data_IF_308792915513
#
_entry.id   IF_308792915513
#
_cell.length_a   1.000
_cell.length_b   1.000
_cell.length_c   1.000
_cell.angle_alpha   90.00
_cell.angle_beta   90.00
_cell.angle_gamma   90.00
#
_symmetry.space_group_name_H-M   'P 1'
#
loop_
_entity.id
_entity.type
_entity.pdbx_description
1 polymer ?
#
# COMPACT_ATOMS: atom_id res chain seq x y z
N UNK A 1 -14.85 35.51 3.57
CA UNK A 1 -14.58 34.65 4.72
C UNK A 1 -13.85 33.13 4.47
N UNK A 2 -13.97 32.56 3.62
CA UNK A 2 -13.58 31.28 3.66
C UNK A 2 -12.59 31.29 2.41
N UNK A 3 -12.54 32.21 1.55
CA UNK A 3 -11.94 32.21 0.18
C UNK A 3 -10.60 33.14 0.63
N UNK A 4 -10.35 34.10 1.59
CA UNK A 4 -9.46 34.68 2.22
C UNK A 4 -8.76 33.85 2.91
N UNK A 5 -9.19 32.78 3.89
CA UNK A 5 -8.37 31.77 4.59
C UNK A 5 -7.77 30.93 3.59
N UNK A 6 -8.53 30.79 2.84
CA UNK A 6 -7.62 29.58 1.85
C UNK A 6 -6.26 30.17 0.79
N UNK A 7 -6.36 31.45 0.62
CA UNK A 7 -5.62 31.99 -0.02
C UNK A 7 -4.57 32.45 1.05
N UNK A 8 -4.78 32.29 2.17
CA UNK A 8 -3.36 32.09 3.43
C UNK A 8 -2.73 30.97 3.50
N UNK A 9 -3.34 30.59 3.27
CA UNK A 9 -2.56 28.81 3.52
C UNK A 9 -1.00 28.50 2.57
N UNK A 10 -0.77 28.28 3.07
CA UNK A 10 0.92 27.31 2.13
C UNK A 10 0.19 26.54 1.30
N UNK A 11 1.07 26.76 0.01
CA UNK A 11 0.98 25.48 -0.77
C UNK A 11 0.87 23.75 0.15
N UNK A 12 0.16 23.18 -0.40
CA UNK A 12 0.05 21.78 -0.37
C UNK A 12 1.50 20.96 -0.12
N UNK A 13 1.86 20.09 0.68
CA UNK A 13 3.29 19.74 0.53
C UNK A 13 4.23 18.75 -0.59
N UNK A 14 4.80 19.08 -0.82
CA UNK A 14 4.91 17.76 -2.27
C UNK A 14 4.89 16.71 -1.82
N UNK A 15 4.54 15.74 -2.37
CA UNK A 15 4.12 14.25 -2.63
C UNK A 15 5.35 13.92 -1.96
N UNK A 16 4.96 12.41 -1.30
CA UNK A 16 6.58 11.33 -0.72
C UNK A 16 7.28 10.63 -1.90
N UNK A 17 8.78 10.75 -2.49
CA UNK A 17 9.10 10.33 -3.82
C UNK A 17 9.12 9.22 -3.23
N UNK A 18 9.74 8.47 -4.32
CA UNK A 18 9.88 6.71 -4.41
C UNK A 18 11.13 6.56 -3.86
N UNK A 19 12.00 7.05 -3.93
CA UNK A 19 13.46 7.12 -2.87
C UNK A 19 13.37 7.46 -1.49
N UNK A 20 12.28 8.26 -1.05
CA UNK A 20 12.45 8.20 0.16
C UNK A 20 11.40 7.13 0.77
N UNK A 21 10.48 6.25 0.26
CA UNK A 21 10.36 5.12 0.87
C UNK A 21 11.16 3.96 0.59
N UNK A 22 11.90 3.63 -0.39
CA UNK A 22 12.62 2.72 -0.81
C UNK A 22 13.41 2.85 0.63
N UNK A 23 14.17 4.29 1.02
CA UNK A 23 15.20 4.35 1.91
C UNK A 23 14.55 4.17 3.22
N UNK A 24 13.03 3.77 3.43
CA UNK A 24 12.60 3.57 4.66
C UNK A 24 12.81 2.31 4.99
N UNK A 25 12.06 1.56 3.67
CA UNK A 25 11.85 -0.11 4.00
C UNK A 25 13.76 -0.60 3.72
N UNK A 26 14.11 0.07 3.17
CA UNK A 26 15.88 -0.28 3.55
C UNK A 26 16.32 -0.55 5.17
N UNK A 27 16.04 0.88 5.67
CA UNK A 27 16.56 0.75 7.26
C UNK A 27 15.30 0.03 7.90
N UNK A 28 14.62 -0.33 7.68
CA UNK A 28 14.16 -1.24 8.13
C UNK A 28 14.45 -2.81 8.08
N UNK A 29 14.58 -3.16 7.07
CA UNK A 29 14.82 -4.46 6.47
C UNK A 29 16.53 -4.78 6.39
N UNK A 30 17.40 -4.02 7.17
CA UNK A 30 19.00 -3.56 7.63
C UNK A 30 18.47 -4.41 9.13
N UNK A 31 17.47 -3.73 9.67
CA UNK A 31 17.35 -4.92 10.75
C UNK A 31 16.92 -6.22 11.28
N UNK A 32 16.36 -6.97 10.13
CA UNK A 32 15.54 -8.38 9.88
C UNK A 32 16.96 -8.84 9.51
N UNK A 33 16.97 -10.90 9.87
CA UNK A 33 17.86 -11.45 9.57
C UNK A 33 17.42 -11.67 8.13
N UNK A 34 18.07 -12.54 7.36
CA UNK A 34 17.88 -13.33 6.07
C UNK A 34 16.58 -14.21 5.91
N UNK A 35 16.43 -15.06 7.51
CA UNK A 35 15.61 -15.93 7.61
C UNK A 35 13.85 -15.49 7.53
N UNK A 36 13.82 -13.95 8.39
CA UNK A 36 12.83 -13.49 8.24
C UNK A 36 11.88 -13.15 7.26
N UNK A 37 10.03 -12.98 7.44
CA UNK A 37 9.62 -12.46 6.87
C UNK A 37 8.75 -11.67 6.94
N UNK A 38 8.39 -10.58 6.71
CA UNK A 38 7.59 -9.45 6.99
C UNK A 38 6.66 -9.33 6.70
N UNK A 39 5.55 -8.92 7.49
CA UNK A 39 4.22 -8.88 6.74
C UNK A 39 3.30 -7.83 7.23
N UNK A 40 2.90 -6.60 6.42
CA UNK A 40 1.72 -5.44 6.99
C UNK A 40 0.82 -5.90 6.08
N UNK A 41 -0.48 -5.63 6.97
CA UNK A 41 -1.43 -5.58 6.36
C UNK A 41 -2.37 -3.99 6.50
N UNK A 42 -3.22 -3.56 5.50
CA UNK A 42 -4.06 -2.68 5.50
C UNK A 42 -4.99 -2.74 6.78
N UNK A 43 -5.52 -1.89 7.08
CA UNK A 43 -6.74 -1.87 8.20
C UNK A 43 -8.08 -2.87 7.57
N UNK A 44 -8.78 -3.18 8.38
CA UNK A 44 -9.98 -3.55 8.29
C UNK A 44 -11.32 -2.08 7.79
N UNK A 45 -12.09 -2.39 6.96
CA UNK A 45 -13.01 -1.50 6.90
C UNK A 45 -14.01 -0.92 8.04
N UNK A 46 -13.97 0.49 8.39
CA UNK A 46 -14.72 0.51 9.92
C UNK A 46 -16.03 0.73 9.28
N UNK A 47 -16.86 0.04 10.12
CA UNK A 47 -18.47 0.04 10.25
C UNK A 47 -19.46 1.53 10.51
N UNK A 48 -19.35 2.19 10.11
CA UNK A 48 -20.10 3.14 10.96
C UNK A 48 -21.75 2.98 11.19
N UNK A 49 -22.40 2.60 10.64
CA UNK A 49 -23.76 2.22 10.80
C UNK A 49 -24.72 1.00 9.85
N UNK A 50 -25.21 -0.47 10.00
CA UNK A 50 -25.47 -1.11 8.88
C UNK A 50 -24.55 -1.08 7.99
N UNK A 51 -25.02 -0.78 6.67
CA UNK A 51 -24.52 -0.75 5.64
C UNK A 51 -23.62 0.43 5.06
N UNK A 52 -23.29 1.47 5.60
CA UNK A 52 -22.89 2.29 5.57
C UNK A 52 -21.45 2.66 6.60
N UNK A 53 -20.30 2.30 5.88
CA UNK A 53 -18.86 2.59 6.38
C UNK A 53 -18.47 3.87 6.10
N UNK A 54 -17.31 3.85 6.96
CA UNK A 54 -15.90 5.25 7.21
C UNK A 54 -15.73 5.28 6.04
N UNK A 55 -15.18 6.23 5.74
CA UNK A 55 -14.20 6.15 4.42
C UNK A 55 -12.74 5.42 5.08
N UNK A 56 -12.53 4.72 3.97
CA UNK A 56 -11.19 4.09 4.35
C UNK A 56 -9.77 4.75 4.23
N UNK A 57 -9.21 4.23 5.39
CA UNK A 57 -7.64 4.77 5.53
C UNK A 57 -7.14 3.88 6.17
N UNK A 58 -5.93 3.32 4.82
CA UNK A 58 -4.74 2.31 5.25
C UNK A 58 -4.58 2.73 6.58
N UNK A 59 -3.18 1.47 7.08
CA UNK A 59 -2.43 1.63 8.45
C UNK A 59 -1.72 2.18 8.13
N UNK A 60 -0.80 2.98 9.43
CA UNK A 60 -0.14 4.01 9.06
C UNK A 60 1.36 3.19 8.59
N UNK A 61 1.80 2.30 8.89
CA UNK A 61 2.75 1.58 8.31
C UNK A 61 2.83 0.69 6.66
N UNK A 62 1.77 0.80 6.51
CA UNK A 62 1.15 0.80 4.71
C UNK A 62 1.91 2.35 3.95
N UNK A 63 1.11 3.46 4.88
CA UNK A 63 1.37 4.00 4.04
C UNK A 63 2.69 4.83 4.23
N UNK A 64 3.15 4.41 5.64
CA UNK A 64 4.71 4.99 5.68
C UNK A 64 6.24 4.36 4.40
N UNK A 65 5.91 3.17 4.24
CA UNK A 65 6.32 2.05 3.80
C UNK A 65 6.16 2.10 2.68
N UNK A 66 5.08 1.62 2.07
CA UNK A 66 4.69 2.00 0.37
C UNK A 66 3.75 2.81 -0.35
N UNK A 67 3.21 3.84 1.28
CA UNK A 67 2.08 4.80 0.58
C UNK A 67 0.92 4.28 0.09
N UNK A 68 0.80 2.68 0.47
CA UNK A 68 -0.78 1.70 -0.08
C UNK A 68 -1.82 2.34 0.86
N UNK A 69 -2.86 3.30 -0.21
CA UNK A 69 -3.90 3.75 0.37
C UNK A 69 -5.30 3.02 0.06
N UNK A 70 -5.47 1.90 -0.54
CA UNK A 70 -6.20 1.39 -1.16
C UNK A 70 -6.77 -0.14 -0.13
N UNK A 71 -8.34 -0.42 0.26
CA UNK A 71 -8.06 -1.46 1.13
C UNK A 71 -7.70 -2.98 0.24
N UNK A 72 -7.48 -4.08 1.70
CA UNK A 72 -7.40 -5.55 1.19
C UNK A 72 -5.88 -5.40 0.40
N UNK A 73 -4.62 -4.42 1.29
CA UNK A 73 -3.16 -4.99 0.90
C UNK A 73 -2.79 -5.37 1.56
N UNK A 74 -1.84 -6.63 1.09
CA UNK A 74 -0.82 -6.80 2.41
C UNK A 74 0.82 -7.28 1.46
N UNK A 75 1.30 -6.07 2.53
CA UNK A 75 3.03 -5.81 2.03
C UNK A 75 3.60 -7.04 2.57
N UNK A 76 4.52 -7.63 2.04
CA UNK A 76 5.49 -8.34 2.35
C UNK A 76 6.76 -8.20 1.94
N UNK A 77 7.89 -8.56 2.38
CA UNK A 77 9.05 -8.36 2.49
C UNK A 77 9.72 -9.55 2.74
N UNK A 78 10.88 -10.46 1.63
CA UNK A 78 11.51 -11.66 2.01
C UNK A 78 12.93 -11.73 1.57
N UNK A 79 13.99 -12.59 2.01
CA UNK A 79 15.30 -12.28 1.46
C UNK A 79 15.77 -13.21 0.46
N UNK A 80 15.98 -13.02 -0.85
CA UNK A 80 16.33 -13.90 -1.94
C UNK A 80 17.60 -13.97 -1.90
N UNK A 81 18.08 -15.20 -1.64
CA UNK A 81 19.76 -15.64 -1.26
C UNK A 81 20.19 -14.89 -2.88
N UNK A 82 21.41 -14.09 -2.95
CA UNK A 82 21.88 -13.27 -3.94
C UNK A 82 21.61 -12.08 -4.64
N UNK A 83 20.61 -12.04 -4.35
CA UNK A 83 19.39 -10.71 -4.90
C UNK A 83 19.68 -9.86 -3.80
N UNK A 84 18.79 -10.00 -2.70
CA UNK A 84 18.50 -8.99 -1.58
C UNK A 84 17.06 -9.18 -1.30
N UNK A 85 16.65 -8.31 -0.14
CA UNK A 85 15.46 -7.83 0.16
C UNK A 85 14.42 -7.45 -0.92
N UNK A 86 13.17 -8.34 -1.37
CA UNK A 86 12.12 -8.28 -2.60
C UNK A 86 10.95 -7.69 -1.13
N UNK A 87 10.74 -6.72 -1.88
CA UNK A 87 9.39 -6.42 -1.02
C UNK A 87 8.23 -6.17 -2.37
N UNK A 88 7.32 -7.35 -2.13
CA UNK A 88 5.86 -7.25 -2.90
C UNK A 88 4.86 -6.93 -2.16
N UNK A 89 3.90 -6.96 -2.97
CA UNK A 89 2.51 -6.57 -2.65
C UNK A 89 1.54 -7.32 -3.00
N UNK A 90 0.69 -8.11 -2.45
CA UNK A 90 -0.74 -8.73 -2.42
C UNK A 90 -2.03 -7.78 -2.65
N UNK A 91 -2.46 -7.61 -3.67
CA UNK A 91 -3.46 -6.72 -3.97
C UNK A 91 -4.63 -7.30 -4.72
N UNK A 92 -6.18 -6.85 -4.45
CA UNK A 92 -7.51 -7.89 -4.79
C UNK A 92 -7.28 -7.15 -6.48
N UNK A 93 -7.27 -8.34 -7.64
CA UNK A 93 -7.17 -7.94 -9.10
C UNK A 93 -8.14 -7.06 -9.22
N UNK A 94 -8.19 -6.13 -10.29
CA UNK A 94 -8.87 -5.03 -10.93
C UNK A 94 -10.48 -6.26 -11.12
N UNK A 95 -11.25 -5.04 -10.70
CA UNK A 95 -13.22 -5.93 -10.98
C UNK A 95 -14.09 -5.12 -11.62
N UNK A 96 -14.29 -4.76 -12.72
CA UNK A 96 -14.72 -3.81 -13.38
C UNK A 96 -16.13 -3.70 -13.27
N UNK A 97 -16.94 -4.97 -12.58
CA UNK A 97 -18.30 -4.37 -12.39
C UNK A 97 -17.98 -3.62 -10.75
N UNK A 98 -16.83 -3.97 -10.29
CA UNK A 98 -17.24 -3.40 -8.64
C UNK A 98 -16.49 -1.84 -8.73
N UNK A 99 -15.63 -1.74 -9.89
CA UNK A 99 -15.69 -0.27 -10.14
C UNK A 99 -16.19 1.19 -10.49
N UNK A 100 -17.34 0.23 -11.18
CA UNK A 100 -18.68 1.32 -10.89
C UNK A 100 -19.28 1.99 -9.36
N UNK A 101 -19.02 1.23 -8.90
CA UNK A 101 -19.42 1.09 -7.76
C UNK A 101 -18.20 2.18 -6.73
N UNK A 102 -17.06 1.59 -6.94
CA UNK A 102 -16.03 1.89 -5.61
C UNK A 102 -14.82 2.91 -6.18
N UNK A 103 -15.09 3.55 -7.73
CA UNK A 103 -13.88 4.33 -8.30
C UNK A 103 -13.33 2.91 -8.44
N UNK A 104 -11.99 3.40 -9.60
CA UNK A 104 -10.93 2.92 -10.43
C UNK A 104 -10.05 1.95 -9.02
N UNK A 105 -9.79 1.16 -9.08
CA UNK A 105 -8.81 0.48 -8.24
C UNK A 105 -7.98 0.16 -9.13
N UNK A 106 -6.49 0.30 -8.42
CA UNK A 106 -4.96 0.07 -8.82
C UNK A 106 -4.97 -1.24 -9.58
N UNK A 107 -5.20 -2.27 -9.03
CA UNK A 107 -5.07 -3.46 -9.24
C UNK A 107 -3.58 -3.49 -9.49
N UNK A 108 -3.16 -4.87 -9.98
CA UNK A 108 -1.87 -5.50 -10.35
C UNK A 108 -0.74 -4.36 -10.99
N UNK A 109 -1.45 -3.87 -12.00
CA UNK A 109 -0.58 -3.02 -12.94
C UNK A 109 -0.59 -1.64 -12.23
N UNK A 110 -1.34 -1.16 -11.78
CA UNK A 110 -1.78 0.12 -11.03
C UNK A 110 -0.58 -0.19 -9.79
N UNK A 111 -0.39 -1.03 -9.29
CA UNK A 111 0.36 -1.23 -8.01
C UNK A 111 1.87 -1.31 -8.45
N UNK A 112 2.53 -1.97 -9.73
CA UNK A 112 3.71 -2.20 -9.85
C UNK A 112 3.66 -0.85 -10.75
N UNK A 113 2.98 -0.04 -11.25
CA UNK A 113 3.47 1.18 -12.09
C UNK A 113 3.61 2.57 -10.92
N UNK A 114 2.64 2.22 -10.13
CA UNK A 114 2.76 4.13 -9.18
C UNK A 114 3.41 3.76 -7.58
N UNK A 115 3.84 2.60 -7.31
CA UNK A 115 4.03 2.44 -6.02
C UNK A 115 5.93 1.65 -5.40
N UNK A 116 6.58 1.87 -4.88
CA UNK A 116 7.67 1.74 -4.59
C UNK A 116 7.74 0.20 -3.96
N UNK A 117 7.40 -0.51 -4.96
CA UNK A 117 7.40 -2.28 -4.73
C UNK A 117 8.22 -2.80 -5.82
N UNK A 118 9.02 -3.99 -5.71
CA UNK A 118 9.02 -4.77 -7.01
C UNK A 118 8.83 -5.61 -7.47
N UNK A 119 7.62 -6.42 -6.89
CA UNK A 119 6.30 -6.75 -7.67
C UNK A 119 4.61 -7.08 -6.85
N UNK A 120 3.65 -7.34 -7.33
CA UNK A 120 2.15 -7.26 -7.00
C UNK A 120 1.84 -8.08 -7.60
N UNK A 121 1.22 -9.24 -6.84
CA UNK A 121 0.82 -10.44 -6.87
C UNK A 121 -0.98 -10.12 -6.35
N UNK A 122 -1.81 -11.22 -6.80
CA UNK A 122 -3.20 -11.56 -6.50
C UNK A 122 -3.35 -11.93 -5.38
N UNK A 123 -3.99 -11.34 -4.84
CA UNK A 123 -4.55 -11.41 -3.60
C UNK A 123 -5.12 -13.25 -3.22
N UNK A 124 -5.35 -13.67 -4.47
CA UNK A 124 -5.71 -15.16 -4.78
C UNK A 124 -5.01 -15.88 -4.81
N UNK A 125 -3.57 -15.47 -5.20
CA UNK A 125 -2.30 -16.40 -5.26
C UNK A 125 -1.06 -16.47 -3.97
N UNK A 126 -1.75 -15.60 -2.95
CA UNK A 126 -1.17 -15.46 -1.84
C UNK A 126 -0.65 -16.90 -1.02
N UNK A 127 -1.55 -17.91 -1.08
CA UNK A 127 -1.39 -18.94 -0.02
C UNK A 127 -0.64 -19.87 -1.22
N UNK A 128 -0.96 -19.39 -2.57
CA UNK A 128 0.22 -20.49 -3.39
C UNK A 128 1.70 -19.53 -2.94
N UNK A 129 1.71 -18.64 -3.08
CA UNK A 129 3.02 -18.12 -2.77
C UNK A 129 3.90 -18.38 -1.88
N UNK A 130 2.98 -18.08 -0.99
CA UNK A 130 3.59 -18.57 0.72
C UNK A 130 3.57 -19.24 1.28
N UNK A 131 2.97 -20.38 0.46
CA UNK A 131 2.76 -22.32 1.03
C UNK A 131 3.47 -22.80 0.40
#
# INVERSE_FOLDING_TARGET
MFADLISQLADAPEGICDAEYRERQSRLLSQLAPSDLLIICTNPVAKRSNDVNHPFRSSSDMLYLCGWEEEKGVLIAHYIKGEGWSVELFVEPRNVLMEVWNGRLHGLEGAEEKYPIDKAHSYNEMNEILG
#
